data_IF_672224017599
#
_entry.id   IF_672224017599
#
_cell.length_a   1.000
_cell.length_b   1.000
_cell.length_c   1.000
_cell.angle_alpha   90.00
_cell.angle_beta   90.00
_cell.angle_gamma   90.00
#
_symmetry.space_group_name_H-M   'P 1'
#
loop_
_entity.id
_entity.type
_entity.pdbx_description
1 polymer ?
#
# COMPACT_ATOMS: atom_id res chain seq x y z
N UNK A 1 -8.21 13.46 10.57
CA UNK A 1 -7.95 12.31 9.88
C UNK A 1 -8.68 11.73 9.04
N UNK A 2 -8.53 11.60 7.84
CA UNK A 2 -9.24 10.77 6.67
C UNK A 2 -8.75 9.81 6.43
N UNK A 3 -9.90 8.68 5.34
CA UNK A 3 -9.11 7.25 5.23
C UNK A 3 -9.55 7.19 3.43
N UNK A 4 -8.88 6.75 2.41
CA UNK A 4 -9.16 6.78 1.24
C UNK A 4 -8.54 5.16 0.91
N UNK A 5 -9.59 4.66 0.18
CA UNK A 5 -9.04 2.89 -0.83
C UNK A 5 -9.27 3.95 -2.29
N UNK A 6 -7.73 3.06 -3.00
CA UNK A 6 -7.79 3.03 -4.47
C UNK A 6 -7.00 1.77 -5.34
N UNK A 7 -7.05 1.79 -6.00
CA UNK A 7 -6.32 0.72 -6.80
C UNK A 7 -4.90 1.33 -7.13
N UNK A 8 -4.12 1.62 -6.62
CA UNK A 8 -2.99 1.92 -6.47
C UNK A 8 -2.06 1.32 -7.59
N UNK A 9 -2.30 -0.24 -8.08
CA UNK A 9 -1.28 -1.28 -8.33
C UNK A 9 -2.07 -1.94 -9.03
N UNK A 10 -2.27 -1.19 -10.30
CA UNK A 10 -3.45 -2.32 -11.31
C UNK A 10 -4.52 -3.08 -10.90
N UNK A 11 -5.28 -3.81 -11.31
CA UNK A 11 -6.17 -4.68 -10.45
C UNK A 11 -6.26 -5.70 -10.11
N UNK A 12 -5.46 -6.67 -9.30
CA UNK A 12 -5.36 -7.54 -8.33
C UNK A 12 -5.14 -7.50 -7.13
N UNK A 13 -4.77 -5.77 -6.61
CA UNK A 13 -4.87 -5.26 -5.70
C UNK A 13 -5.93 -3.90 -5.39
N UNK A 14 -5.64 -3.62 -4.06
CA UNK A 14 -6.42 -2.19 -3.40
C UNK A 14 -5.26 -1.76 -2.45
N UNK A 15 -5.11 -0.25 -2.58
CA UNK A 15 -4.59 0.01 -1.20
C UNK A 15 -5.73 1.00 -0.85
N UNK A 16 -5.22 1.25 0.99
CA UNK A 16 -5.30 2.12 2.05
C UNK A 16 -4.67 2.91 2.17
N UNK A 17 -4.92 3.80 2.32
CA UNK A 17 -4.37 5.24 3.21
C UNK A 17 -4.96 5.83 4.25
N UNK A 18 -4.49 5.66 5.14
CA UNK A 18 -4.94 6.20 6.03
C UNK A 18 -4.15 7.83 6.90
N UNK A 19 -4.47 9.10 6.61
CA UNK A 19 -3.96 10.25 6.57
C UNK A 19 -4.15 11.46 7.68
N UNK A 20 -3.45 12.16 8.02
CA UNK A 20 -3.68 13.34 8.65
C UNK A 20 -3.23 14.56 8.08
N UNK A 21 -4.50 14.75 8.43
CA UNK A 21 -4.40 16.76 7.30
C UNK A 21 -4.66 17.78 8.27
N UNK A 22 -4.18 18.51 8.23
CA UNK A 22 -3.76 20.05 8.91
C UNK A 22 -3.77 21.26 7.68
N UNK A 23 -5.01 21.64 7.80
CA UNK A 23 -5.10 22.75 6.98
C UNK A 23 -5.30 22.18 5.08
N UNK A 24 -4.24 22.98 4.34
CA UNK A 24 -3.33 21.99 3.35
C UNK A 24 -2.20 20.89 3.40
N UNK A 25 -2.16 21.02 4.62
CA UNK A 25 -0.67 19.81 4.93
C UNK A 25 -0.78 18.65 5.44
N UNK A 26 -0.26 18.11 4.40
CA UNK A 26 -0.64 16.31 5.23
C UNK A 26 0.35 16.29 6.08
N UNK A 27 0.29 15.78 7.11
CA UNK A 27 1.03 15.52 8.45
C UNK A 27 1.70 14.10 8.77
N UNK A 28 0.83 13.37 8.17
CA UNK A 28 1.20 11.72 8.01
C UNK A 28 0.57 10.91 7.60
N UNK A 29 1.28 9.62 6.56
CA UNK A 29 0.33 8.85 6.52
C UNK A 29 0.89 7.93 6.86
N UNK A 30 -0.44 6.76 6.77
CA UNK A 30 0.42 5.24 6.85
C UNK A 30 -0.76 4.65 5.95
N UNK A 31 -0.06 3.75 4.89
CA UNK A 31 -0.23 3.21 3.41
C UNK A 31 -0.38 1.75 3.75
N UNK A 32 -1.29 0.53 3.19
CA UNK A 32 -1.21 -0.91 3.49
C UNK A 32 -1.89 -0.90 1.70
N UNK A 33 -1.85 -2.26 1.44
CA UNK A 33 -2.22 -2.82 0.30
C UNK A 33 -2.74 -4.48 0.42
N UNK A 34 -3.82 -4.49 -0.30
CA UNK A 34 -4.48 -6.32 0.06
C UNK A 34 -4.98 -6.72 -1.43
N UNK A 35 -4.24 -7.74 -1.43
CA UNK A 35 -4.63 -8.79 -2.79
C UNK A 35 -4.44 -10.11 -2.01
N UNK A 36 -4.99 -10.82 -3.15
CA UNK A 36 -5.07 -12.26 -2.44
C UNK A 36 -3.86 -13.01 -2.84
N UNK A 37 -3.79 -14.13 -2.25
CA UNK A 37 -2.45 -14.93 -2.25
C UNK A 37 -2.98 -16.27 -2.30
N UNK A 38 -2.39 -16.86 -2.59
CA UNK A 38 -2.67 -18.81 -2.36
C UNK A 38 -2.53 -19.24 -0.69
N UNK A 39 -3.74 -19.61 -0.48
CA UNK A 39 -3.87 -19.63 0.85
C UNK A 39 -3.11 -20.59 1.35
N UNK A 40 -2.31 -21.72 0.97
CA UNK A 40 -1.44 -22.57 1.08
C UNK A 40 0.37 -22.13 1.33
N UNK A 41 0.16 -20.50 0.80
CA UNK A 41 1.04 -20.41 0.83
C UNK A 41 1.83 -20.16 2.33
N UNK A 42 3.34 -20.70 2.31
CA UNK A 42 4.27 -20.43 3.49
C UNK A 42 4.46 -19.24 4.39
N UNK A 43 4.07 -19.13 5.58
CA UNK A 43 4.05 -17.77 5.77
C UNK A 43 2.90 -17.06 6.19
N UNK A 44 2.22 -16.99 5.32
CA UNK A 44 1.11 -16.43 4.67
C UNK A 44 0.00 -15.70 6.56
N UNK A 45 0.01 -14.88 6.28
CA UNK A 45 -0.99 -14.79 7.58
C UNK A 45 -2.26 -13.96 7.06
N UNK A 46 -3.40 -14.54 6.87
CA UNK A 46 -4.34 -13.78 6.20
C UNK A 46 -5.38 -13.03 6.92
N UNK A 47 -5.79 -11.98 6.16
CA UNK A 47 -6.91 -10.68 6.69
C UNK A 47 -7.85 -11.76 7.54
N UNK A 48 -8.06 -11.70 8.88
CA UNK A 48 -8.91 -12.42 9.64
C UNK A 48 -9.89 -13.02 8.88
N UNK A 49 -10.51 -14.18 9.15
CA UNK A 49 -11.80 -15.09 8.49
C UNK A 49 -11.31 -14.83 6.68
N UNK A 50 -10.36 -14.33 5.89
CA UNK A 50 -10.55 -14.54 4.82
C UNK A 50 -10.75 -15.87 4.02
N UNK A 51 -9.53 -16.94 4.44
CA UNK A 51 -9.43 -18.07 4.39
C UNK A 51 -11.03 -18.91 4.83
N UNK A 52 -11.83 -18.19 5.08
CA UNK A 52 -13.01 -18.87 5.59
C UNK A 52 -14.13 -18.41 4.73
N UNK A 53 -15.26 -18.68 5.95
CA UNK A 53 -17.16 -17.83 5.37
C UNK A 53 -17.05 -16.25 4.92
N UNK A 54 -16.08 -15.59 5.39
CA UNK A 54 -15.93 -14.20 4.89
C UNK A 54 -15.39 -14.24 3.20
N UNK A 55 -14.98 -14.98 2.79
CA UNK A 55 -14.14 -14.82 1.76
C UNK A 55 -14.73 -16.33 0.75
N UNK A 56 -16.07 -16.78 1.06
CA UNK A 56 -16.57 -18.18 0.64
C UNK A 56 -16.86 -17.66 -0.97
N UNK A 57 -16.91 -17.98 -2.24
CA UNK A 57 -17.03 -17.24 -3.16
C UNK A 57 -16.16 -16.13 -4.43
N UNK A 58 -15.44 -15.69 -3.56
CA UNK A 58 -14.87 -14.93 -4.19
C UNK A 58 -13.34 -15.48 -4.76
N UNK A 59 -12.48 -16.11 -4.12
CA UNK A 59 -11.77 -16.57 -4.33
C UNK A 59 -11.02 -18.16 -4.25
N UNK A 60 -11.54 -19.23 -4.85
CA UNK A 60 -11.18 -20.59 -4.39
C UNK A 60 -9.85 -20.92 -4.31
N UNK A 61 -8.97 -21.03 -2.58
CA UNK A 61 -8.25 -21.59 -2.73
C UNK A 61 -7.51 -20.22 -2.40
N UNK A 62 -7.87 -19.22 -2.25
CA UNK A 62 -6.89 -17.84 -2.02
C UNK A 62 -7.72 -17.30 -0.50
N UNK A 63 -6.80 -16.19 0.00
CA UNK A 63 -6.62 -16.07 1.16
C UNK A 63 -6.44 -14.83 0.50
N UNK A 64 -7.19 -13.08 1.43
CA UNK A 64 -6.82 -12.20 1.41
C UNK A 64 -5.71 -11.58 2.28
N UNK A 65 -4.48 -10.42 1.61
CA UNK A 65 -3.34 -10.83 2.87
C UNK A 65 -3.15 -9.41 2.89
N UNK A 66 -3.15 -8.50 3.82
CA UNK A 66 -2.11 -6.92 3.81
C UNK A 66 -0.52 -7.28 3.59
N UNK A 67 -0.42 -6.45 2.57
CA UNK A 67 0.86 -6.79 2.86
C UNK A 67 2.00 -5.92 3.50
N UNK A 68 1.84 -4.72 4.50
CA UNK A 68 2.07 -4.42 5.67
C UNK A 68 2.34 -5.90 6.38
N UNK A 69 1.65 -6.82 6.79
CA UNK A 69 1.39 -8.11 7.62
C UNK A 69 2.53 -8.58 6.99
N UNK A 70 2.21 -9.29 5.94
CA UNK A 70 3.37 -9.90 5.08
C UNK A 70 4.61 -9.71 4.42
N UNK A 71 5.06 -8.84 4.66
CA UNK A 71 5.70 -8.02 3.90
C UNK A 71 7.29 -8.96 3.79
N UNK A 72 7.68 -9.45 4.91
CA UNK A 72 8.73 -10.53 4.52
C UNK A 72 8.65 -11.25 3.40
N UNK A 73 7.28 -12.55 3.09
CA UNK A 73 6.85 -13.36 2.69
C UNK A 73 6.50 -13.15 1.20
N UNK A 74 5.93 -11.69 1.02
CA UNK A 74 5.76 -10.82 -0.16
C UNK A 74 6.90 -10.25 -1.17
N UNK A 75 7.85 -9.55 -0.41
CA UNK A 75 9.38 -9.22 -0.85
C UNK A 75 10.10 -10.33 -1.37
N UNK A 76 10.30 -11.68 -0.39
CA UNK A 76 10.66 -12.58 -1.11
C UNK A 76 10.49 -13.07 -1.87
N UNK A 77 9.02 -13.29 -2.39
CA UNK A 77 8.45 -13.49 -3.70
C UNK A 77 8.67 -12.68 -4.64
N UNK A 78 8.41 -11.27 -4.44
CA UNK A 78 9.00 -10.02 -5.39
C UNK A 78 10.72 -10.63 -6.02
N UNK A 79 11.26 -10.63 -5.20
CA UNK A 79 12.68 -10.62 -5.18
C UNK A 79 13.17 -12.26 -6.02
N UNK A 80 12.30 -13.39 -5.69
CA UNK A 80 12.48 -14.29 -6.96
C UNK A 80 11.76 -13.80 -8.44
N UNK A 81 10.90 -13.33 -8.59
CA UNK A 81 9.84 -13.41 -9.57
C UNK A 81 10.39 -11.77 -10.42
N UNK A 82 10.53 -10.71 -9.53
CA UNK A 82 10.71 -9.66 -10.71
C UNK A 82 12.03 -8.80 -9.54
N UNK A 83 12.90 -9.44 -9.34
CA UNK A 83 14.08 -9.07 -8.90
C UNK A 83 14.28 -7.66 -8.46
N UNK A 84 12.95 -7.47 -7.39
CA UNK A 84 13.25 -6.39 -6.48
C UNK A 84 14.20 -6.21 -5.56
N UNK A 85 14.50 -4.85 -5.15
CA UNK A 85 15.88 -5.24 -4.43
C UNK A 85 15.52 -4.77 -3.29
N UNK A 86 13.85 -4.00 -2.73
CA UNK A 86 14.05 -3.52 -1.98
C UNK A 86 12.43 -3.96 -1.61
N UNK A 87 12.69 -4.20 -0.09
CA UNK A 87 11.22 -4.50 0.33
C UNK A 87 10.21 -3.30 0.24
N UNK A 88 8.78 -4.52 0.50
CA UNK A 88 8.26 -3.80 0.35
C UNK A 88 7.75 -2.71 0.99
N UNK A 89 7.85 -2.77 2.93
CA UNK A 89 7.51 -2.17 3.74
C UNK A 89 8.39 -0.97 3.59
N UNK A 90 9.82 -1.14 3.30
CA UNK A 90 10.87 0.08 3.16
C UNK A 90 10.15 0.96 1.89
N UNK A 91 9.48 0.94 0.89
CA UNK A 91 9.12 1.04 -0.26
C UNK A 91 7.93 2.39 0.42
N UNK A 92 7.08 1.74 0.85
CA UNK A 92 5.85 2.54 1.47
C UNK A 92 6.29 3.50 3.06
N UNK A 93 7.37 3.30 3.75
CA UNK A 93 7.83 3.89 4.41
C UNK A 93 8.84 4.88 3.84
N UNK A 94 9.24 4.78 3.01
CA UNK A 94 9.77 6.06 1.77
C UNK A 94 8.87 6.63 1.25
N UNK A 95 7.87 6.60 0.70
CA UNK A 95 6.20 7.38 0.31
C UNK A 95 6.10 7.47 1.71
N UNK A 96 5.39 7.20 2.20
CA UNK A 96 4.88 8.10 3.59
C UNK A 96 5.68 9.38 4.37
N UNK A 97 7.05 9.19 4.29
CA UNK A 97 8.26 10.10 4.79
C UNK A 97 8.44 11.30 3.60
N UNK A 98 7.92 10.76 2.24
CA UNK A 98 8.01 11.78 1.48
C UNK A 98 6.30 12.80 1.48
N UNK A 99 5.82 12.37 1.83
CA UNK A 99 4.33 12.79 2.02
C UNK A 99 4.29 13.65 3.62
N UNK A 100 4.49 12.90 4.68
CA UNK A 100 4.81 13.54 5.61
C UNK A 100 5.03 15.38 5.59
N UNK A 101 4.69 16.20 6.27
CA UNK A 101 4.61 17.47 6.45
C UNK A 101 4.89 18.73 5.27
N UNK A 102 4.45 18.15 3.91
CA UNK A 102 4.33 18.52 3.14
C UNK A 102 3.05 19.66 2.68
N UNK A 103 2.88 20.42 2.11
CA UNK A 103 1.25 20.70 1.22
C UNK A 103 0.98 19.66 0.24
N UNK A 104 -0.14 19.73 0.17
CA UNK A 104 -0.63 18.43 -0.44
C UNK A 104 -0.61 18.86 -2.18
N UNK A 105 -0.67 20.37 -2.54
CA UNK A 105 -0.11 21.13 -3.70
C UNK A 105 1.43 20.35 -3.96
N UNK A 106 2.36 20.65 -2.80
CA UNK A 106 3.51 20.73 -3.38
C UNK A 106 4.02 18.84 -3.71
N UNK A 107 3.26 18.30 -2.94
CA UNK A 107 3.28 16.99 -3.40
C UNK A 107 3.06 16.19 -4.52
N UNK A 108 1.71 16.76 -4.99
CA UNK A 108 1.24 16.27 -6.28
C UNK A 108 2.27 16.93 -7.51
N UNK A 109 2.85 18.39 -7.42
CA UNK A 109 3.77 19.18 -8.04
C UNK A 109 5.15 18.53 -8.16
N UNK A 110 5.76 17.55 -7.37
CA UNK A 110 7.12 16.84 -6.62
C UNK A 110 6.82 15.68 -8.21
N UNK A 111 5.93 15.29 -8.00
CA UNK A 111 5.46 13.57 -8.49
C UNK A 111 6.19 12.68 -7.41
N UNK A 112 5.60 11.67 -8.24
CA UNK A 112 6.18 10.27 -8.22
C UNK A 112 7.95 9.69 -7.95
N UNK A 113 8.77 10.52 -8.99
CA UNK A 113 9.62 10.45 -9.31
C UNK A 113 10.75 11.45 -7.99
N UNK A 114 10.21 11.98 -7.04
CA UNK A 114 10.45 12.63 -6.14
C UNK A 114 10.95 11.81 -4.91
N UNK A 115 9.88 10.53 -4.55
CA UNK A 115 10.29 9.75 -3.74
C UNK A 115 11.49 9.15 -3.65
N UNK A 116 12.91 9.62 -2.82
CA UNK A 116 13.83 8.80 -3.16
C UNK A 116 13.43 7.38 -1.58
N UNK A 117 13.85 6.46 -2.38
CA UNK A 117 14.09 4.99 -1.56
C UNK A 117 12.87 4.10 -2.39
N UNK A 118 11.65 4.49 -2.87
CA UNK A 118 10.84 3.46 -3.33
C UNK A 118 11.20 3.16 -4.60
N UNK A 119 11.12 1.91 -4.95
CA UNK A 119 11.62 1.26 -6.00
C UNK A 119 10.03 0.55 -6.75
N UNK A 120 9.17 1.06 -6.15
CA UNK A 120 7.88 0.23 -7.12
C UNK A 120 7.44 1.45 -8.51
N UNK A 121 7.08 0.19 -9.25
CA UNK A 121 6.62 0.98 -10.54
C UNK A 121 5.62 1.94 -10.20
N UNK A 122 4.51 1.90 -9.55
CA UNK A 122 2.99 2.16 -8.83
C UNK A 122 3.47 3.40 -7.82
N UNK A 123 4.72 3.92 -7.62
CA UNK A 123 4.58 4.57 -6.72
C UNK A 123 4.09 6.16 -6.44
N UNK A 124 3.20 6.41 -7.71
CA UNK A 124 2.68 7.96 -7.97
C UNK A 124 1.01 7.20 -7.75
N UNK A 125 0.50 5.73 -7.75
CA UNK A 125 -0.65 5.10 -7.32
C UNK A 125 -0.63 5.80 -5.49
N UNK A 126 -0.30 5.20 -4.90
CA UNK A 126 0.19 5.51 -3.71
C UNK A 126 0.27 6.49 -2.96
N UNK A 127 0.78 7.63 -3.80
CA UNK A 127 1.30 8.85 -3.24
C UNK A 127 -0.30 9.51 -3.54
N UNK A 128 -0.93 9.16 -4.51
CA UNK A 128 -2.56 9.55 -4.48
C UNK A 128 -3.14 9.45 -3.98
N UNK A 129 -3.18 7.84 -3.17
CA UNK A 129 -4.20 7.49 -2.22
C UNK A 129 -3.85 8.16 -1.18
N UNK A 130 -2.72 8.81 -0.27
CA UNK A 130 -2.02 9.61 0.87
C UNK A 130 -3.20 10.51 0.45
N UNK A 131 -2.87 11.04 -0.47
CA UNK A 131 -3.10 12.75 -0.83
C UNK A 131 -4.64 12.55 -0.62
N UNK A 132 -5.60 11.62 -1.54
CA UNK A 132 -6.95 11.72 -1.10
C UNK A 132 -7.00 11.21 -0.07
N UNK A 133 -6.82 10.46 0.82
CA UNK A 133 -7.20 10.07 2.49
C UNK A 133 -6.94 11.76 3.11
N UNK A 134 -6.00 12.52 3.04
CA UNK A 134 -5.58 13.64 3.63
C UNK A 134 -6.96 14.95 3.07
N UNK A 135 -7.09 14.58 2.14
CA UNK A 135 -8.46 15.61 1.18
C UNK A 135 -10.22 15.16 2.01
N UNK A 136 -9.49 14.41 2.81
CA UNK A 136 -10.95 13.50 3.67
C UNK A 136 -10.97 13.84 5.00
N UNK A 137 -9.83 14.29 5.59
CA UNK A 137 -9.75 14.72 6.88
C UNK A 137 -10.22 16.00 7.52
#
# INVERSE_FOLDING_TARGET
MGCATAAAHGDKAFAEAVSLGQGDVLVASSIDEFQFADASSAGLVPVPNSDAAFAEGYAEGKALMSKSVNSDMYSASMKEKAQSTTPWIESMSAIESFVAGQKIADVKAKGPDAVSGATLVDTAGYVDTAVAAAKTA
#
